data_IF_471565488367
#
_entry.id   IF_471565488367
#
_cell.length_a   1.000
_cell.length_b   1.000
_cell.length_c   1.000
_cell.angle_alpha   90.00
_cell.angle_beta   90.00
_cell.angle_gamma   90.00
#
_symmetry.space_group_name_H-M   'P 1'
#
loop_
_entity.id
_entity.type
_entity.pdbx_description
1 polymer ?
#
# COMPACT_ATOMS: atom_id res chain seq x y z
N UNK A 1 -2.41 12.46 -19.85
CA UNK A 1 -2.43 11.04 -18.88
C UNK A 1 -3.25 10.30 -19.73
N UNK A 2 -2.22 8.89 -20.07
CA UNK A 2 -3.02 8.30 -21.36
C UNK A 2 -3.60 7.36 -20.99
N UNK A 3 -4.54 6.56 -22.28
CA UNK A 3 -5.47 6.36 -22.27
C UNK A 3 -5.03 4.82 -21.73
N UNK A 4 -4.29 4.21 -21.37
CA UNK A 4 -4.03 3.01 -20.99
C UNK A 4 -4.52 3.16 -19.39
N UNK A 5 -4.55 3.76 -18.72
CA UNK A 5 -5.28 3.72 -17.22
C UNK A 5 -6.65 3.72 -17.22
N UNK A 6 -7.25 3.79 -18.66
CA UNK A 6 -8.95 3.74 -18.40
C UNK A 6 -9.22 2.69 -19.34
N UNK A 7 -8.44 1.29 -18.93
CA UNK A 7 -9.48 0.26 -19.60
C UNK A 7 -8.40 -0.94 -18.70
N UNK A 8 -7.41 -0.74 -17.39
CA UNK A 8 -7.37 -1.85 -16.74
C UNK A 8 -7.85 -1.99 -15.22
N UNK A 9 -8.76 -3.01 -15.04
CA UNK A 9 -9.60 -3.24 -13.88
C UNK A 9 -8.89 -3.52 -12.91
N UNK A 10 -8.47 -2.51 -12.21
CA UNK A 10 -7.46 -2.36 -10.93
C UNK A 10 -8.25 -3.48 -9.80
N UNK A 11 -9.57 -4.14 -9.61
CA UNK A 11 -9.80 -4.73 -8.86
C UNK A 11 -9.23 -5.97 -9.09
N UNK A 12 -9.03 -6.75 -10.53
CA UNK A 12 -8.46 -7.79 -10.72
C UNK A 12 -7.92 -8.64 -10.07
N UNK A 13 -7.67 -9.94 -9.19
CA UNK A 13 -7.42 -10.09 -8.21
C UNK A 13 -6.55 -11.64 -8.93
N UNK A 14 -6.63 -12.09 -10.24
CA UNK A 14 -6.02 -12.88 -11.17
C UNK A 14 -4.30 -12.23 -11.18
N UNK A 15 -3.68 -13.13 -11.49
CA UNK A 15 -2.31 -12.78 -12.41
C UNK A 15 -1.67 -14.07 -13.05
N UNK A 16 -1.14 -14.31 -13.66
CA UNK A 16 -0.42 -15.19 -14.82
C UNK A 16 0.86 -15.56 -13.99
N UNK A 17 1.48 -16.79 -13.80
CA UNK A 17 2.66 -16.79 -13.69
C UNK A 17 3.74 -16.39 -14.11
N UNK A 18 3.49 -16.00 -15.17
CA UNK A 18 5.09 -15.52 -15.88
C UNK A 18 5.12 -13.81 -15.48
N UNK A 19 4.09 -13.70 -15.24
CA UNK A 19 4.27 -12.48 -14.49
C UNK A 19 3.93 -12.36 -12.97
N UNK A 20 4.14 -13.06 -12.78
CA UNK A 20 3.76 -13.46 -11.22
C UNK A 20 5.45 -13.57 -10.97
N UNK A 21 6.36 -14.47 -11.46
CA UNK A 21 7.87 -14.65 -11.62
C UNK A 21 8.15 -13.20 -11.35
N UNK A 22 7.89 -12.54 -12.66
CA UNK A 22 8.69 -11.02 -13.05
C UNK A 22 8.71 -10.46 -12.23
N UNK A 23 7.50 -9.86 -11.13
CA UNK A 23 7.11 -9.10 -10.38
C UNK A 23 8.14 -9.98 -8.77
N UNK A 24 7.95 -11.25 -8.67
CA UNK A 24 9.21 -11.87 -7.29
C UNK A 24 10.25 -11.38 -7.37
N UNK A 25 11.09 -11.32 -8.73
CA UNK A 25 12.37 -11.49 -9.54
C UNK A 25 12.89 -10.34 -9.67
N UNK A 26 11.97 -9.11 -9.47
CA UNK A 26 11.69 -7.79 -9.37
C UNK A 26 12.04 -6.78 -8.01
N UNK A 27 11.15 -8.16 -7.03
CA UNK A 27 11.31 -7.34 -5.80
C UNK A 27 12.54 -8.38 -5.33
N UNK A 28 13.17 -9.34 -5.04
CA UNK A 28 14.27 -9.98 -4.98
C UNK A 28 15.33 -8.89 -4.96
N UNK A 29 15.19 -8.58 -6.41
CA UNK A 29 16.41 -8.04 -6.71
C UNK A 29 16.47 -6.84 -6.06
N UNK A 30 15.29 -6.32 -5.82
CA UNK A 30 15.39 -4.74 -5.22
C UNK A 30 16.03 -4.99 -3.50
N UNK A 31 15.03 -5.83 -2.86
CA UNK A 31 15.57 -6.23 -1.57
C UNK A 31 17.07 -6.28 -1.26
N UNK A 32 17.50 -7.00 -2.17
CA UNK A 32 19.05 -7.83 -2.22
C UNK A 32 19.93 -6.38 -2.54
N UNK A 33 20.00 -5.75 -3.55
CA UNK A 33 20.53 -4.27 -3.34
C UNK A 33 19.98 -3.38 -2.45
N UNK A 34 19.08 -3.46 -1.20
CA UNK A 34 19.28 -2.87 -0.22
C UNK A 34 19.83 -3.39 0.66
N UNK A 35 20.16 -4.43 0.79
CA UNK A 35 20.84 -5.11 1.72
C UNK A 35 22.17 -5.29 1.67
N UNK A 36 22.89 -5.12 0.57
CA UNK A 36 24.10 -5.05 0.07
C UNK A 36 24.52 -3.56 0.29
N UNK A 37 23.62 -2.78 0.32
CA UNK A 37 23.93 -0.92 0.79
C UNK A 37 24.05 -0.79 2.34
N UNK A 38 22.89 -1.24 2.97
CA UNK A 38 22.72 -1.95 4.19
C UNK A 38 24.29 -1.34 4.98
N UNK A 39 24.64 -2.94 4.45
CA UNK A 39 26.24 -3.95 4.78
C UNK A 39 27.18 -2.49 4.16
N UNK A 40 27.10 -2.33 2.80
CA UNK A 40 28.67 -1.35 2.52
C UNK A 40 28.46 0.02 3.76
N UNK A 41 26.94 0.39 4.02
CA UNK A 41 27.03 1.58 5.12
C UNK A 41 27.42 1.26 6.30
N UNK A 42 27.95 -0.01 6.42
CA UNK A 42 27.26 -0.38 8.00
C UNK A 42 26.24 -0.12 8.82
N UNK A 43 25.02 0.12 8.12
CA UNK A 43 23.60 -0.10 8.82
C UNK A 43 23.32 -1.38 9.26
N UNK A 44 22.05 -1.31 10.36
CA UNK A 44 22.12 -2.30 10.68
C UNK A 44 21.02 -3.29 9.48
N UNK A 45 20.84 -4.42 9.64
CA UNK A 45 20.08 -5.33 7.85
C UNK A 45 18.28 -4.52 8.95
N UNK A 46 18.13 -4.28 7.69
CA UNK A 46 16.40 -3.99 7.63
C UNK A 46 15.89 -2.81 8.37
N UNK A 47 17.56 -2.28 8.45
CA UNK A 47 17.21 -0.37 8.77
C UNK A 47 16.29 0.21 7.29
N UNK A 48 17.09 -0.28 6.53
CA UNK A 48 15.95 0.45 5.10
C UNK A 48 14.67 0.08 5.38
N UNK A 49 13.56 0.88 5.06
CA UNK A 49 12.34 0.21 4.78
C UNK A 49 11.73 0.67 3.09
N UNK A 50 11.41 -0.58 2.62
CA UNK A 50 11.16 -0.58 0.85
C UNK A 50 9.76 -0.05 0.75
N UNK A 51 8.68 1.10 0.59
CA UNK A 51 7.87 1.10 -0.19
C UNK A 51 7.73 0.70 -1.40
N UNK A 52 6.82 -0.15 -1.69
CA UNK A 52 6.39 0.01 -3.43
C UNK A 52 5.27 0.90 -3.86
N UNK A 53 5.75 1.52 -4.56
CA UNK A 53 4.58 2.41 -5.14
C UNK A 53 3.61 1.82 -6.45
N UNK A 54 2.17 1.38 -5.71
CA UNK A 54 1.92 0.69 -6.46
C UNK A 54 0.73 1.09 -7.70
N UNK A 55 0.33 2.38 -7.76
CA UNK A 55 0.04 2.76 -8.83
C UNK A 55 -0.07 1.91 -9.88
N UNK A 56 -1.35 2.11 -11.11
CA UNK A 56 -1.31 1.29 -11.80
C UNK A 56 -1.51 -0.02 -11.80
N UNK A 57 -1.11 -0.53 -11.07
CA UNK A 57 -1.42 -2.15 -11.04
C UNK A 57 -2.47 -2.60 -10.17
N UNK A 58 -3.07 -3.81 -10.26
CA UNK A 58 -4.04 -4.44 -10.19
C UNK A 58 -3.79 -4.93 -8.60
N UNK A 59 -4.66 -5.30 -7.82
CA UNK A 59 -4.58 -6.03 -6.69
C UNK A 59 -3.82 -7.64 -6.76
N UNK A 60 -3.73 -8.35 -7.84
CA UNK A 60 -3.55 -9.48 -8.60
C UNK A 60 -2.19 -9.50 -8.17
N UNK A 61 -1.53 -8.07 -9.18
CA UNK A 61 0.01 -7.85 -8.98
C UNK A 61 0.60 -7.51 -7.81
N UNK A 62 0.01 -6.67 -6.95
CA UNK A 62 0.47 -6.19 -5.76
C UNK A 62 0.33 -7.28 -4.76
N UNK A 63 -0.69 -8.53 -4.75
CA UNK A 63 -0.72 -9.93 -4.10
C UNK A 63 1.01 -9.81 -4.36
N UNK A 64 1.50 -10.52 -5.57
CA UNK A 64 2.32 -11.00 -5.83
C UNK A 64 3.43 -10.71 -5.53
N UNK A 65 3.47 -9.20 -5.54
CA UNK A 65 4.76 -8.49 -4.39
C UNK A 65 4.64 -8.30 -3.26
N UNK A 66 3.62 -8.54 -2.12
CA UNK A 66 3.60 -9.08 -1.15
C UNK A 66 4.08 -10.51 -0.63
N UNK A 67 3.77 -11.20 -1.79
CA UNK A 67 3.80 -12.79 -1.45
C UNK A 67 5.68 -12.63 -1.78
N UNK A 68 6.40 -11.53 -2.53
CA UNK A 68 7.61 -11.74 -2.83
C UNK A 68 8.48 -10.81 -1.42
N UNK A 69 7.57 -10.89 -0.70
CA UNK A 69 8.30 -9.82 0.50
C UNK A 69 8.32 -8.32 0.49
N UNK A 70 7.42 -7.89 -0.29
CA UNK A 70 7.01 -6.35 -0.06
C UNK A 70 6.31 -6.14 1.51
N UNK A 71 6.74 -5.11 2.01
CA UNK A 71 5.70 -4.94 3.24
C UNK A 71 5.27 -3.66 3.73
N UNK A 72 5.36 -2.74 2.33
CA UNK A 72 4.69 -1.52 2.90
C UNK A 72 4.20 -1.35 1.35
N UNK A 73 3.01 -0.83 1.33
CA UNK A 73 2.55 -0.19 -0.13
C UNK A 73 2.12 1.39 -0.39
N UNK A 74 2.20 1.84 -1.62
CA UNK A 74 1.55 3.59 -1.36
C UNK A 74 0.83 3.69 -3.29
N UNK A 75 -0.41 4.32 -2.95
CA UNK A 75 -0.83 4.96 -3.77
C UNK A 75 -0.83 6.33 -4.35
N UNK A 76 -1.42 6.55 -5.43
CA UNK A 76 -0.90 8.42 -5.93
C UNK A 76 -2.33 8.37 -5.68
N UNK A 77 -3.15 8.23 -6.24
CA UNK A 77 -4.61 8.60 -6.25
C UNK A 77 -5.47 7.73 -5.33
N UNK A 78 -6.61 8.14 -4.36
CA UNK A 78 -7.49 8.04 -3.74
C UNK A 78 -8.45 7.08 -4.27
N UNK A 79 -8.79 7.45 -5.25
CA UNK A 79 -9.54 6.34 -6.35
C UNK A 79 -8.70 4.86 -6.15
N UNK A 80 -7.63 5.29 -6.47
CA UNK A 80 -6.62 3.25 -6.78
C UNK A 80 -6.55 2.78 -5.30
N UNK A 81 -6.86 3.85 -4.30
CA UNK A 81 -7.03 3.21 -3.20
C UNK A 81 -8.40 2.80 -2.88
N UNK A 82 -9.71 3.49 -3.13
CA UNK A 82 -10.92 2.77 -2.86
C UNK A 82 -10.99 1.63 -3.65
N UNK A 83 -10.71 1.27 -4.91
CA UNK A 83 -10.84 0.41 -5.89
C UNK A 83 -10.36 -0.85 -5.33
N UNK A 84 -9.00 -1.13 -4.94
CA UNK A 84 -8.17 -1.83 -4.23
C UNK A 84 -8.21 -2.16 -3.30
N UNK A 85 -8.79 -1.51 -2.00
CA UNK A 85 -8.64 -2.21 -0.63
C UNK A 85 -9.23 -2.82 -0.12
N UNK A 86 -10.59 -3.48 -0.65
CA UNK A 86 -11.43 -4.43 -0.40
C UNK A 86 -11.06 -5.51 -0.78
N UNK A 87 -10.32 -6.15 -2.20
CA UNK A 87 -9.60 -6.77 -2.57
C UNK A 87 -7.99 -7.39 -1.89
N UNK A 88 -7.73 -6.41 -1.22
CA UNK A 88 -6.28 -6.17 -1.15
C UNK A 88 -6.41 -6.63 0.58
N UNK A 89 -7.34 -6.03 1.35
CA UNK A 89 -7.83 -6.31 3.00
C UNK A 89 -7.96 -7.72 3.01
N UNK A 90 -8.87 -8.12 2.24
CA UNK A 90 -9.42 -9.85 2.23
C UNK A 90 -7.93 -10.76 2.20
N UNK A 91 -7.40 -10.71 0.74
CA UNK A 91 -6.30 -11.59 0.59
C UNK A 91 -5.28 -11.23 1.03
N UNK A 92 -5.21 -9.98 1.71
CA UNK A 92 -3.82 -9.91 2.71
C UNK A 92 -4.09 -10.99 4.14
N UNK A 93 -5.53 -10.17 4.63
CA UNK A 93 -5.94 -11.51 5.47
C UNK A 93 -5.59 -12.69 5.33
N UNK A 94 -6.16 -13.85 4.34
CA UNK A 94 -6.08 -14.85 3.95
C UNK A 94 -4.81 -15.51 4.52
N UNK A 95 -3.47 -14.43 4.36
CA UNK A 95 -1.98 -14.52 4.68
C UNK A 95 -1.53 -13.94 6.19
N UNK A 96 -2.48 -14.11 6.84
CA UNK A 96 -2.08 -13.63 7.76
C UNK A 96 -1.43 -11.98 8.14
N UNK A 97 -1.59 -11.45 7.09
CA UNK A 97 -1.53 -10.01 7.26
C UNK A 97 -2.83 -9.19 7.79
N UNK A 98 -2.02 -8.13 7.79
CA UNK A 98 -3.32 -6.40 8.26
C UNK A 98 -2.73 -5.21 7.54
N UNK A 99 -3.75 -4.94 6.49
CA UNK A 99 -3.67 -3.76 5.49
C UNK A 99 -4.27 -2.38 6.30
N UNK A 100 -2.86 -1.59 6.16
CA UNK A 100 -3.31 -0.31 6.42
C UNK A 100 -3.70 0.13 8.09
N UNK A 101 -4.93 1.01 8.11
CA UNK A 101 -5.80 1.21 9.37
C UNK A 101 -6.49 -0.22 9.63
N UNK A 102 -6.98 -0.90 9.43
CA UNK A 102 -7.76 -1.74 9.69
C UNK A 102 -9.33 -1.15 10.24
N UNK A 103 -9.36 -0.14 9.81
CA UNK A 103 -10.63 0.51 10.56
C UNK A 103 -12.33 0.02 9.97
N UNK A 104 -12.90 -0.60 10.89
CA UNK A 104 -13.66 -1.26 10.54
C UNK A 104 -13.27 -3.02 10.58
N UNK A 105 -12.30 -3.31 10.37
CA UNK A 105 -12.08 -4.68 9.93
C UNK A 105 -11.97 -6.23 10.99
N UNK A 106 -13.05 -6.13 11.44
CA UNK A 106 -13.59 -7.55 11.73
C UNK A 106 -13.18 -8.86 11.84
N UNK A 107 -12.25 -8.96 10.96
CA UNK A 107 -11.76 -10.32 10.72
C UNK A 107 -10.47 -9.92 10.87
N UNK A 108 -9.84 -9.28 11.19
CA UNK A 108 -8.43 -8.92 11.01
C UNK A 108 -7.60 -10.22 12.39
N UNK A 109 -7.20 -10.91 12.40
CA UNK A 109 -6.15 -11.45 13.31
C UNK A 109 -5.16 -10.87 14.02
N UNK A 110 -5.05 -11.25 15.67
CA UNK A 110 -4.56 -10.04 16.22
C UNK A 110 -3.34 -9.86 16.49
N UNK A 111 -2.97 -10.91 15.72
CA UNK A 111 -1.53 -11.43 15.39
C UNK A 111 -0.46 -10.91 14.14
N UNK A 112 -1.64 -10.73 13.47
CA UNK A 112 -1.27 -10.52 11.55
C UNK A 112 -0.47 -9.27 11.68
N UNK A 113 0.70 -9.98 10.95
CA UNK A 113 1.60 -8.83 10.78
C UNK A 113 1.26 -7.53 9.89
N UNK A 114 1.49 -5.96 10.22
CA UNK A 114 0.70 -5.23 9.66
C UNK A 114 1.83 -4.59 8.51
N UNK A 115 0.90 -4.72 6.94
CA UNK A 115 1.04 -3.84 6.06
C UNK A 115 1.10 -2.38 6.03
N UNK A 116 1.16 -1.42 6.21
CA UNK A 116 1.58 -0.41 5.56
C UNK A 116 1.15 0.37 4.42
N UNK A 117 -0.26 0.87 4.76
CA UNK A 117 -0.82 1.33 3.17
C UNK A 117 -0.85 2.75 3.15
N UNK A 118 0.25 3.11 2.05
CA UNK A 118 0.64 5.28 2.28
C UNK A 118 -0.50 5.52 1.11
N UNK A 119 -0.76 6.78 1.20
CA UNK A 119 -1.08 7.96 0.24
C UNK A 119 0.00 8.13 -0.29
N UNK A 120 0.98 8.63 -1.89
CA UNK A 120 1.62 9.14 -1.55
C UNK A 120 1.68 10.25 -2.71
N UNK A 121 0.65 10.35 -3.08
CA UNK A 121 0.70 11.00 -4.22
C UNK A 121 -0.72 12.46 -3.31
N UNK A 122 -1.11 13.30 -4.35
CA UNK A 122 -1.71 14.49 -3.87
C UNK A 122 -3.28 14.11 -3.27
N UNK A 123 -3.90 14.72 -1.50
CA UNK A 123 -4.79 14.46 -1.17
C UNK A 123 -5.52 15.73 -1.52
N UNK A 124 -6.65 15.46 -2.02
CA UNK A 124 -7.98 16.71 -2.60
C UNK A 124 -8.46 16.63 -0.90
N UNK A 125 -9.46 17.19 -0.23
CA UNK A 125 -9.44 17.45 1.38
C UNK A 125 -11.45 16.73 1.26
N UNK A 126 -12.26 16.78 -0.23
CA UNK A 126 -13.29 15.99 -0.12
C UNK A 126 -13.29 14.37 -0.13
N UNK A 127 -11.72 13.84 -0.70
CA UNK A 127 -12.07 12.75 -0.51
C UNK A 127 -10.78 12.30 0.83
N UNK A 128 -10.35 13.42 1.80
CA UNK A 128 -9.82 12.50 2.89
C UNK A 128 -10.46 11.35 3.73
N UNK A 129 -12.24 11.60 4.39
CA UNK A 129 -13.39 10.77 4.75
C UNK A 129 -13.31 9.21 4.09
N UNK A 130 -12.92 9.32 2.65
CA UNK A 130 -13.07 8.02 2.15
C UNK A 130 -11.10 7.17 1.96
N UNK A 131 -10.78 7.99 2.27
CA UNK A 131 -9.12 6.92 2.15
C UNK A 131 -9.05 6.75 3.74
N UNK A 132 -9.14 7.17 4.67
CA UNK A 132 -8.97 6.84 6.04
C UNK A 132 -9.60 6.41 6.92
N UNK A 133 -10.68 5.06 6.01
CA UNK A 133 -10.42 3.65 6.82
C UNK A 133 -9.38 2.44 6.03
N UNK A 134 -8.56 2.85 5.16
CA UNK A 134 -7.62 2.18 4.52
C UNK A 134 -6.72 2.54 4.91
N UNK A 135 -5.67 3.82 4.12
CA UNK A 135 -4.16 4.16 4.26
C UNK A 135 -3.97 4.58 5.77
N UNK A 136 -3.19 4.41 6.57
CA UNK A 136 -2.68 4.72 8.08
C UNK A 136 -1.60 5.68 7.75
N UNK A 137 -1.04 6.64 6.67
CA UNK A 137 0.03 7.04 6.36
C UNK A 137 -0.48 8.04 4.76
N UNK A 138 -0.04 9.45 4.84
CA UNK A 138 -0.37 10.54 3.83
C UNK A 138 0.87 11.24 4.17
N UNK A 139 1.96 11.03 2.92
CA UNK A 139 3.04 11.83 3.22
C UNK A 139 2.80 12.96 2.08
N UNK A 140 2.02 13.10 1.63
CA UNK A 140 2.19 14.36 0.39
C UNK A 140 0.73 15.80 1.49
N UNK A 141 1.05 15.78 2.60
CA UNK A 141 0.63 17.05 3.18
C UNK A 141 0.91 18.10 2.75
N UNK A 142 0.39 19.56 2.54
CA UNK A 142 0.87 20.29 1.34
C UNK A 142 0.73 21.88 2.22
N UNK A 143 0.03 21.28 3.20
CA UNK A 143 -0.57 22.87 4.14
C UNK A 143 -0.82 22.23 5.39
N UNK A 144 -0.97 23.44 6.26
CA UNK A 144 -1.59 23.28 7.49
C UNK A 144 -3.35 23.11 7.43
N UNK A 145 -3.92 23.83 6.96
CA UNK A 145 -5.77 23.75 6.07
C UNK A 145 -5.63 21.66 6.21
N UNK A 146 -5.16 21.43 5.25
CA UNK A 146 -5.26 19.97 4.95
C UNK A 146 -5.19 19.32 6.15
N UNK A 147 -3.92 19.41 6.86
CA UNK A 147 -2.90 18.70 8.04
C UNK A 147 -4.59 18.43 8.97
N UNK A 148 -4.96 20.07 9.94
CA UNK A 148 -6.45 20.12 10.35
C UNK A 148 -7.47 19.32 9.87
N UNK A 149 -7.81 19.39 8.56
CA UNK A 149 -9.06 18.67 8.36
C UNK A 149 -8.60 16.56 8.24
N UNK A 150 -7.87 16.63 7.99
CA UNK A 150 -7.37 14.67 8.28
C UNK A 150 -7.19 14.53 9.55
N UNK A 151 -7.05 15.69 10.69
CA UNK A 151 -6.51 15.25 11.67
C UNK A 151 -8.02 15.26 12.64
N UNK A 152 -9.04 16.13 12.29
CA UNK A 152 -10.51 16.62 12.72
C UNK A 152 -11.37 15.48 12.06
N UNK A 153 -10.71 14.53 10.94
CA UNK A 153 -11.61 13.13 10.54
C UNK A 153 -10.89 12.24 11.37
N UNK A 154 -10.02 11.90 11.35
CA UNK A 154 -8.97 11.03 11.74
C UNK A 154 -9.81 10.94 14.10
N UNK A 155 -9.90 11.35 14.04
CA UNK A 155 -10.13 11.93 15.94
C UNK A 155 -11.88 11.41 15.55
N UNK A 156 -12.25 11.73 14.55
CA UNK A 156 -13.83 11.50 14.28
C UNK A 156 -14.01 10.21 14.36
N UNK A 157 -12.88 9.57 13.79
CA UNK A 157 -13.54 7.62 13.23
C UNK A 157 -12.77 6.97 14.52
N UNK A 158 -11.92 7.79 15.74
CA UNK A 158 -11.64 7.40 16.58
C UNK A 158 -9.76 6.40 16.23
N UNK A 159 -9.09 6.96 15.04
CA UNK A 159 -8.29 6.92 14.28
C UNK A 159 -6.91 7.85 14.51
#
# INVERSE_FOLDING_TARGET
MTAYMDHKDLTNESIDETRATQIRDGVHRVLDAIAEAESAAGRAPGSVKLLAATKTRDVGEIMAAIDAGIRMIGENRPQEVMAKAEGLRRLCADRGFALGTGDGDTTRPSDAEHIPFHLIGQLQANKIGKILPDVNTIESVDGVELAQRIARRAVARGI
#
